data_IF_683162175287
#
_entry.id   IF_683162175287
#
_cell.length_a   1.000
_cell.length_b   1.000
_cell.length_c   1.000
_cell.angle_alpha   90.00
_cell.angle_beta   90.00
_cell.angle_gamma   90.00
#
_symmetry.space_group_name_H-M   'P 1'
#
loop_
_entity.id
_entity.type
_entity.pdbx_description
1 polymer ?
#
# COMPACT_ATOMS: atom_id res chain seq x y z
N UNK A 1 -9.37 -21.69 15.89
CA UNK A 1 -7.90 -21.89 15.56
C UNK A 1 -7.68 -21.05 14.24
N UNK A 2 -6.66 -20.59 14.19
CA UNK A 2 -6.43 -19.56 12.99
C UNK A 2 -5.09 -20.77 12.04
N UNK A 3 -5.38 -20.50 11.25
CA UNK A 3 -4.93 -21.39 10.08
C UNK A 3 -4.10 -20.39 8.84
N UNK A 4 -3.25 -20.22 8.56
CA UNK A 4 -2.73 -19.36 7.23
C UNK A 4 -1.87 -20.42 6.27
N UNK A 5 -2.24 -20.46 4.84
CA UNK A 5 -1.15 -21.22 3.86
C UNK A 5 -1.41 -19.75 2.58
N UNK A 6 -0.25 -20.05 1.79
CA UNK A 6 -0.34 -19.45 0.60
C UNK A 6 -2.19 -19.23 -0.02
N UNK A 7 -2.05 -17.95 -0.16
CA UNK A 7 -3.92 -17.72 -1.14
C UNK A 7 -4.81 -18.27 -0.02
N UNK A 8 -4.83 -18.50 1.45
CA UNK A 8 -5.84 -18.79 2.22
C UNK A 8 -5.63 -18.43 3.70
N UNK A 9 -6.41 -17.62 4.45
CA UNK A 9 -6.76 -17.51 5.67
C UNK A 9 -7.64 -17.97 6.70
N UNK A 10 -7.49 -18.59 7.75
CA UNK A 10 -9.10 -19.20 8.44
C UNK A 10 -8.63 -18.51 10.04
N UNK A 11 -10.04 -17.78 10.56
CA UNK A 11 -10.13 -17.67 11.87
C UNK A 11 -11.63 -17.65 12.58
N UNK A 12 -11.46 -18.68 13.36
CA UNK A 12 -12.94 -18.80 14.44
C UNK A 12 -12.91 -17.70 15.78
N UNK A 13 -13.89 -17.43 14.76
CA UNK A 13 -14.26 -16.04 16.06
C UNK A 13 -14.53 -16.39 17.17
N UNK A 14 -14.80 -15.84 18.52
CA UNK A 14 -15.22 -15.85 19.77
C UNK A 14 -16.33 -16.00 19.92
N UNK A 15 -17.31 -15.60 18.69
CA UNK A 15 -18.84 -15.93 18.70
C UNK A 15 -19.40 -17.14 17.85
N UNK A 16 -18.04 -17.82 17.55
CA UNK A 16 -18.77 -18.89 17.10
C UNK A 16 -18.79 -19.34 15.54
N UNK A 17 -18.62 -17.70 15.11
CA UNK A 17 -18.53 -17.69 13.44
C UNK A 17 -17.11 -18.32 12.70
N UNK A 18 -17.30 -18.73 12.35
CA UNK A 18 -15.91 -18.89 11.15
C UNK A 18 -16.23 -18.16 10.27
N UNK A 19 -14.45 -17.32 9.85
CA UNK A 19 -14.68 -17.00 8.73
C UNK A 19 -12.90 -17.51 7.85
N UNK A 20 -13.33 -17.48 6.51
CA UNK A 20 -12.46 -17.76 5.51
C UNK A 20 -11.65 -17.15 4.20
N UNK A 21 -10.82 -16.75 4.54
CA UNK A 21 -10.49 -15.97 3.05
C UNK A 21 -9.41 -16.23 1.92
N UNK A 22 -9.32 -16.15 1.33
CA UNK A 22 -8.36 -16.28 0.01
C UNK A 22 -8.97 -14.84 -0.99
N UNK A 23 -7.99 -14.71 -2.29
CA UNK A 23 -7.81 -13.47 -2.73
C UNK A 23 -7.41 -13.74 -4.04
N UNK A 24 -7.97 -13.17 -5.01
CA UNK A 24 -6.77 -12.52 -6.58
C UNK A 24 -6.12 -11.49 -6.37
N UNK A 25 -5.83 -11.22 -7.28
CA UNK A 25 -4.65 -9.36 -7.71
C UNK A 25 -5.89 -8.18 -6.78
N UNK A 26 -7.10 -8.40 -7.09
CA UNK A 26 -7.64 -6.89 -6.98
C UNK A 26 -9.26 -6.47 -6.17
N UNK A 27 -9.30 -8.41 -6.19
CA UNK A 27 -10.80 -9.33 -5.09
C UNK A 27 -10.41 -10.31 -4.52
N UNK A 28 -10.81 -9.79 -3.00
CA UNK A 28 -11.16 -10.86 -2.27
C UNK A 28 -12.43 -12.02 -2.01
N UNK A 29 -12.36 -13.30 -1.58
CA UNK A 29 -13.41 -14.06 -1.41
C UNK A 29 -13.32 -14.25 0.07
N UNK A 30 -14.50 -13.99 0.72
CA UNK A 30 -14.51 -14.01 2.14
C UNK A 30 -15.84 -15.41 2.25
N UNK A 31 -15.57 -16.26 3.17
CA UNK A 31 -16.35 -17.40 3.24
C UNK A 31 -16.96 -17.39 5.28
N UNK A 32 -18.15 -16.85 5.34
CA UNK A 32 -18.62 -17.11 6.42
C UNK A 32 -19.61 -18.20 6.96
N UNK A 33 -19.16 -19.41 7.99
CA UNK A 33 -19.83 -20.47 8.59
C UNK A 33 -20.31 -20.43 9.93
N UNK A 34 -22.02 -20.14 10.24
CA UNK A 34 -22.34 -19.81 10.82
C UNK A 34 -22.75 -21.07 11.22
N UNK A 35 -22.80 -21.38 12.71
CA UNK A 35 -23.07 -22.12 13.83
C UNK A 35 -24.18 -22.54 14.29
N UNK A 36 -24.71 -23.03 15.05
CA UNK A 36 -26.12 -23.55 15.03
C UNK A 36 -26.32 -22.41 16.61
N UNK A 37 -27.00 -21.74 16.57
CA UNK A 37 -27.23 -20.62 17.52
C UNK A 37 -26.30 -19.28 17.07
N UNK A 38 -25.85 -19.25 16.44
CA UNK A 38 -25.65 -17.58 16.08
C UNK A 38 -26.26 -17.02 15.19
N UNK A 39 -26.22 -15.47 15.40
CA UNK A 39 -26.50 -14.93 14.68
C UNK A 39 -25.69 -14.68 13.39
N UNK A 40 -26.59 -14.32 12.01
CA UNK A 40 -25.72 -14.12 10.62
C UNK A 40 -26.03 -13.06 10.19
N UNK A 41 -24.84 -12.16 10.56
CA UNK A 41 -24.65 -10.59 10.63
C UNK A 41 -23.18 -10.70 9.77
N UNK A 42 -23.61 -9.59 9.05
CA UNK A 42 -22.38 -9.06 8.11
C UNK A 42 -22.59 -7.82 8.42
N UNK A 43 -21.72 -7.27 8.95
CA UNK A 43 -21.34 -5.71 8.97
C UNK A 43 -20.05 -5.73 8.04
N UNK A 44 -20.54 -4.57 7.39
CA UNK A 44 -19.82 -3.57 6.07
C UNK A 44 -19.36 -2.20 6.84
N UNK A 45 -18.51 -1.72 7.35
CA UNK A 45 -17.96 -0.85 7.90
C UNK A 45 -17.03 -0.12 6.99
N UNK A 46 -17.50 1.17 5.96
CA UNK A 46 -16.55 1.82 5.06
C UNK A 46 -15.69 2.84 6.37
N UNK A 47 -16.24 2.55 7.45
CA UNK A 47 -15.42 4.40 8.09
C UNK A 47 -14.04 3.44 8.79
N UNK A 48 -13.87 1.78 8.99
CA UNK A 48 -12.72 1.31 9.15
C UNK A 48 -11.77 1.56 8.77
N UNK A 49 -10.40 1.88 9.56
CA UNK A 49 -9.20 2.43 9.30
C UNK A 49 -8.28 1.79 10.67
N UNK A 50 -6.88 2.33 9.88
CA UNK A 50 -5.86 1.76 10.74
C UNK A 50 -5.10 2.79 11.70
N UNK A 51 -5.56 2.36 12.84
CA UNK A 51 -4.99 4.19 13.90
C UNK A 51 -3.28 3.80 13.73
N UNK A 52 -2.62 4.48 14.10
CA UNK A 52 -1.16 4.42 14.45
C UNK A 52 -0.77 4.44 15.98
N UNK A 53 -0.23 3.43 16.38
CA UNK A 53 -0.69 3.07 17.96
C UNK A 53 1.21 4.33 18.47
N UNK A 54 1.59 4.54 17.96
CA UNK A 54 3.11 5.70 18.36
C UNK A 54 3.00 6.68 18.27
N UNK A 55 2.50 7.62 16.81
CA UNK A 55 2.57 8.60 16.99
C UNK A 55 1.47 9.24 16.29
N UNK A 56 0.61 10.45 16.77
CA UNK A 56 -0.72 10.78 15.81
C UNK A 56 -0.08 11.57 14.44
N UNK A 57 0.98 11.83 14.11
CA UNK A 57 1.65 12.64 12.67
C UNK A 57 1.19 11.43 11.74
N UNK A 58 1.43 10.03 11.83
CA UNK A 58 1.61 9.15 11.27
C UNK A 58 0.02 8.60 10.89
N UNK A 59 -0.83 8.49 11.98
CA UNK A 59 -2.18 8.34 11.53
C UNK A 59 -3.08 8.11 10.51
N UNK A 60 -3.93 6.99 10.67
CA UNK A 60 -4.77 7.43 9.29
C UNK A 60 -6.18 7.80 9.74
N UNK A 61 -6.98 8.52 9.20
CA UNK A 61 -7.91 8.91 9.63
C UNK A 61 -9.03 9.11 8.40
N UNK A 62 -10.14 8.46 8.81
CA UNK A 62 -11.38 8.53 7.87
C UNK A 62 -11.69 9.93 7.53
N UNK A 63 -11.95 10.15 6.17
CA UNK A 63 -12.91 11.84 5.87
C UNK A 63 -14.18 11.25 5.62
N UNK A 64 -14.70 10.61 4.96
CA UNK A 64 -16.13 10.69 4.30
C UNK A 64 -15.83 9.43 3.36
N UNK A 65 -17.45 9.22 2.95
CA UNK A 65 -17.47 7.93 2.24
C UNK A 65 -18.62 8.12 1.85
N UNK A 66 -19.16 7.12 0.75
CA UNK A 66 -20.45 6.40 1.06
C UNK A 66 -20.42 5.27 0.34
N UNK A 67 -21.66 4.64 0.89
CA UNK A 67 -22.61 2.85 0.49
C UNK A 67 -24.06 2.85 0.01
N UNK A 68 -23.84 2.07 -1.30
CA UNK A 68 -25.26 1.85 -1.72
C UNK A 68 -25.30 0.37 -1.56
N UNK A 69 -26.48 -0.13 -1.38
CA UNK A 69 -27.09 -1.30 -1.55
C UNK A 69 -28.01 -1.62 -2.67
N UNK A 70 -27.56 -2.41 -3.47
CA UNK A 70 -28.17 -2.91 -4.70
C UNK A 70 -28.84 -4.23 -4.76
N UNK A 71 -29.69 -4.54 -5.91
CA UNK A 71 -29.97 -6.31 -5.81
C UNK A 71 -30.61 -6.89 -4.73
N UNK A 72 -31.41 -6.09 -4.13
CA UNK A 72 -32.12 -7.11 -3.30
C UNK A 72 -31.14 -7.32 -1.95
N UNK A 73 -30.44 -6.27 -1.83
CA UNK A 73 -29.39 -6.55 -0.65
C UNK A 73 -28.24 -7.72 -1.25
N UNK A 74 -27.82 -8.02 -2.03
CA UNK A 74 -26.69 -8.75 -2.74
C UNK A 74 -25.90 -8.38 -3.19
N UNK A 75 -25.82 -7.19 -3.65
CA UNK A 75 -24.69 -6.13 -4.21
C UNK A 75 -25.07 -5.07 -3.20
N UNK A 76 -23.66 -4.96 -2.78
CA UNK A 76 -23.12 -3.41 -2.07
C UNK A 76 -21.85 -2.92 -2.38
N UNK A 77 -21.42 -1.64 -2.62
CA UNK A 77 -20.93 -0.94 -3.47
C UNK A 77 -20.81 0.41 -3.05
N UNK A 78 -19.36 1.27 -3.02
CA UNK A 78 -19.03 2.54 -2.77
C UNK A 78 -17.88 2.95 -3.09
N UNK A 79 -17.39 3.97 -1.73
CA UNK A 79 -15.92 4.46 -1.84
C UNK A 79 -15.98 4.53 -0.38
N UNK A 80 -15.29 5.09 0.29
CA UNK A 80 -14.09 5.88 1.11
C UNK A 80 -13.03 6.50 0.58
N UNK A 81 -12.87 7.50 1.70
CA UNK A 81 -11.53 8.38 1.53
C UNK A 81 -11.05 8.33 2.83
N UNK A 82 -9.58 8.02 3.05
CA UNK A 82 -8.57 8.35 4.12
C UNK A 82 -7.85 9.14 4.03
N UNK A 83 -7.16 9.85 5.19
CA UNK A 83 -6.14 10.79 4.87
C UNK A 83 -5.47 10.28 6.15
N UNK A 84 -4.09 11.10 5.76
CA UNK A 84 -2.80 10.83 6.85
C UNK A 84 -2.22 9.70 6.72
N UNK A 85 -1.77 9.37 7.46
CA UNK A 85 -0.63 7.69 7.16
C UNK A 85 0.87 8.47 6.98
N UNK A 86 1.37 7.70 6.73
CA UNK A 86 3.09 7.85 6.56
C UNK A 86 3.46 8.58 5.39
N UNK A 87 2.69 8.88 4.47
CA UNK A 87 3.29 10.04 2.85
C UNK A 87 2.81 10.90 3.28
N UNK A 88 2.05 11.64 4.12
CA UNK A 88 1.05 12.46 4.16
C UNK A 88 2.27 13.94 4.38
N UNK A 89 1.73 14.91 4.14
CA UNK A 89 2.05 16.12 4.78
C UNK A 89 1.37 16.24 5.97
N UNK A 90 2.13 16.66 7.02
CA UNK A 90 1.53 16.07 8.88
C UNK A 90 0.62 17.66 8.65
N UNK A 91 -0.81 17.03 9.07
CA UNK A 91 -1.93 17.68 9.41
C UNK A 91 -1.37 18.56 10.33
N UNK A 92 -1.40 19.73 10.83
CA UNK A 92 -1.14 21.08 11.88
C UNK A 92 -2.23 20.98 12.61
N UNK A 93 -2.60 20.10 14.10
CA UNK A 93 -3.31 20.24 14.71
C UNK A 93 -2.36 20.19 16.12
N UNK A 94 -2.82 21.26 17.11
CA UNK A 94 -2.34 21.42 18.15
C UNK A 94 -2.22 20.60 19.17
N UNK A 95 -1.13 19.84 19.49
CA UNK A 95 -1.34 18.70 20.55
C UNK A 95 -1.16 18.61 21.82
N UNK A 96 -2.98 18.71 22.54
CA UNK A 96 -2.74 18.25 24.08
C UNK A 96 -1.84 17.23 24.33
N UNK A 97 -0.84 17.17 25.05
CA UNK A 97 -0.41 15.70 25.73
C UNK A 97 -0.86 14.85 26.70
N UNK A 98 -1.29 14.04 26.27
CA UNK A 98 -1.49 12.61 27.17
C UNK A 98 -1.16 11.29 26.44
N UNK A 99 -0.43 10.80 27.29
CA UNK A 99 0.24 9.34 27.30
C UNK A 99 -1.03 8.43 27.61
N UNK A 100 -1.26 7.31 27.34
CA UNK A 100 -1.21 5.72 27.84
C UNK A 100 -0.78 4.47 27.44
N UNK A 101 -0.27 3.53 27.45
CA UNK A 101 0.41 2.16 27.80
C UNK A 101 -1.13 0.89 27.18
N UNK A 102 -0.36 0.33 26.35
CA UNK A 102 -0.29 -1.20 26.69
C UNK A 102 -0.40 -1.75 25.32
N UNK A 103 -0.02 -3.45 25.22
CA UNK A 103 0.52 -4.07 24.05
C UNK A 103 -0.60 -5.06 23.60
N UNK A 104 -0.71 -5.05 22.18
CA UNK A 104 -1.27 -6.61 21.35
C UNK A 104 -0.74 -6.58 19.99
N UNK A 105 -0.04 -7.81 19.68
CA UNK A 105 -0.04 -8.19 18.05
C UNK A 105 -1.15 -8.36 17.57
N UNK A 106 -1.34 -7.65 16.06
CA UNK A 106 -2.18 -8.29 15.23
C UNK A 106 -1.27 -8.09 13.67
N UNK A 107 -1.78 -8.63 12.74
CA UNK A 107 -1.08 -9.24 10.97
C UNK A 107 -1.47 -8.00 11.07
N UNK A 108 -0.56 -7.32 9.61
CA UNK A 108 -0.38 -6.25 9.11
C UNK A 108 0.13 -6.70 7.78
N UNK A 109 -0.75 -6.53 6.66
CA UNK A 109 -0.94 -6.74 4.95
C UNK A 109 -2.43 -5.39 4.43
N UNK A 110 -1.60 -4.27 4.59
CA UNK A 110 -2.21 -3.06 4.08
C UNK A 110 -1.29 -1.60 4.97
N UNK A 111 -0.68 -1.66 4.78
CA UNK A 111 0.58 -0.04 5.33
C UNK A 111 -0.21 1.10 5.02
N UNK A 112 -0.33 1.81 5.72
CA UNK A 112 -0.10 3.57 5.69
C UNK A 112 -0.04 4.41 5.00
N UNK A 113 -0.92 4.21 4.12
CA UNK A 113 -0.97 5.41 2.77
C UNK A 113 -1.20 7.05 3.39
N UNK A 114 -0.42 7.61 2.39
CA UNK A 114 -0.33 9.20 2.33
C UNK A 114 -1.39 9.95 1.70
N UNK A 115 -1.34 11.50 2.37
CA UNK A 115 -2.72 12.35 1.80
C UNK A 115 -4.22 11.86 1.41
N UNK A 116 -5.02 12.24 1.21
CA UNK A 116 -6.09 11.93 0.57
C UNK A 116 -5.85 10.49 0.05
N UNK A 117 -6.05 9.81 0.28
CA UNK A 117 -6.55 8.15 -1.21
C UNK A 117 -7.97 8.08 -1.14
N UNK A 118 -8.52 7.63 -2.14
CA UNK A 118 -10.01 7.28 -2.47
C UNK A 118 -10.15 5.89 -2.54
N UNK A 119 -10.35 5.21 -2.04
CA UNK A 119 -10.59 3.12 -2.66
C UNK A 119 -12.26 3.33 -2.82
N UNK A 120 -12.70 2.95 -4.11
CA UNK A 120 -13.70 2.31 -4.41
C UNK A 120 -13.90 0.89 -3.84
N UNK A 121 -15.58 0.31 -4.03
CA UNK A 121 -15.22 -0.91 -3.34
C UNK A 121 -16.72 -1.24 -4.52
N UNK A 122 -16.58 -2.74 -4.29
CA UNK A 122 -18.00 -3.70 -5.09
C UNK A 122 -18.15 -5.04 -4.87
N UNK A 123 -18.96 -5.11 -3.85
CA UNK A 123 -19.05 -6.32 -2.52
C UNK A 123 -20.18 -7.17 -3.37
N UNK A 124 -20.36 -8.33 -3.84
CA UNK A 124 -21.29 -9.63 -4.03
C UNK A 124 -22.05 -10.33 -2.87
N UNK A 125 -22.76 -11.02 -2.47
CA UNK A 125 -22.93 -11.95 -1.63
C UNK A 125 -23.85 -12.43 -2.77
N UNK A 126 -23.17 -14.46 -2.37
CA UNK A 126 -24.09 -15.18 -3.07
C UNK A 126 -25.87 -15.88 -2.35
N UNK A 127 -25.45 -15.31 -1.46
CA UNK A 127 -26.96 -15.17 -0.35
C UNK A 127 -27.83 -14.24 -0.17
N UNK A 128 -28.80 -14.19 -0.35
CA UNK A 128 -29.80 -13.18 -0.03
C UNK A 128 -30.60 -12.98 1.22
N UNK A 129 -29.67 -11.42 1.86
CA UNK A 129 -30.04 -11.13 3.32
C UNK A 129 -31.69 -10.91 3.32
N UNK A 130 -31.88 -10.86 4.31
CA UNK A 130 -33.56 -10.92 4.62
C UNK A 130 -33.69 -9.66 5.20
N UNK A 131 -32.52 -8.77 5.93
CA UNK A 131 -33.03 -7.45 5.96
C UNK A 131 -31.04 -6.82 6.00
N UNK A 132 -31.44 -5.44 5.53
CA UNK A 132 -30.26 -4.85 5.89
C UNK A 132 -30.53 -3.38 6.28
N UNK A 133 -29.55 -2.70 7.03
CA UNK A 133 -29.39 -1.26 7.32
C UNK A 133 -28.48 -0.60 7.68
N UNK A 134 -28.61 0.90 6.97
CA UNK A 134 -27.87 1.54 7.00
C UNK A 134 -27.09 2.00 8.43
N UNK A 135 -25.96 2.11 8.95
CA UNK A 135 -25.92 3.54 9.84
C UNK A 135 -24.95 4.63 9.42
N UNK A 136 -25.30 5.53 9.75
CA UNK A 136 -24.46 6.89 9.93
C UNK A 136 -24.05 7.42 11.16
N UNK A 137 -22.86 8.06 11.48
CA UNK A 137 -22.95 8.62 12.93
C UNK A 137 -21.56 9.30 12.94
N UNK A 138 -21.64 10.25 13.96
CA UNK A 138 -20.10 11.19 13.99
C UNK A 138 -19.02 10.49 13.89
N UNK A 139 -18.15 10.83 12.86
CA UNK A 139 -16.47 10.60 13.24
C UNK A 139 -16.17 11.75 14.22
N UNK A 140 -15.99 11.45 15.05
CA UNK A 140 -15.75 12.16 16.05
C UNK A 140 -13.68 12.16 15.45
N UNK A 141 -12.85 13.21 15.53
CA UNK A 141 -11.72 12.97 15.08
C UNK A 141 -10.55 12.22 15.25
N UNK A 142 -9.59 12.22 14.80
CA UNK A 142 -8.47 11.68 14.75
C UNK A 142 -8.51 11.25 16.01
N UNK A 143 -8.47 12.14 17.04
CA UNK A 143 -8.29 12.96 18.44
C UNK A 143 -9.17 11.93 19.29
N UNK A 144 -10.16 11.61 18.94
CA UNK A 144 -11.02 10.93 20.04
C UNK A 144 -11.60 9.43 19.03
N UNK A 145 -10.77 8.34 18.52
CA UNK A 145 -11.81 7.88 17.51
C UNK A 145 -12.76 7.01 18.35
N UNK A 146 -14.16 7.41 17.61
CA UNK A 146 -15.48 6.90 18.17
C UNK A 146 -15.51 5.62 19.19
N UNK A 147 -15.33 5.68 20.59
CA UNK A 147 -15.94 4.59 21.35
C UNK A 147 -16.49 3.23 20.92
N UNK A 148 -16.87 2.17 21.53
CA UNK A 148 -17.93 1.43 20.41
C UNK A 148 -19.41 1.95 21.17
N UNK A 149 -19.49 2.77 22.10
CA UNK A 149 -20.39 3.12 22.38
C UNK A 149 -21.02 4.66 21.99
N UNK A 150 -20.43 5.00 20.85
CA UNK A 150 -20.56 6.55 20.21
C UNK A 150 -22.22 5.85 18.83
N UNK A 151 -22.76 6.74 19.33
CA UNK A 151 -24.13 6.93 18.66
C UNK A 151 -24.16 6.46 17.39
N UNK A 152 -24.82 5.75 16.78
CA UNK A 152 -24.92 5.75 14.93
C UNK A 152 -26.60 6.00 14.83
N UNK A 153 -26.87 6.81 13.84
CA UNK A 153 -28.32 6.72 13.60
C UNK A 153 -28.43 5.23 12.35
N UNK A 154 -29.13 5.03 12.69
CA UNK A 154 -30.04 3.78 11.82
C UNK A 154 -30.78 4.04 11.01
N UNK A 155 -30.29 3.73 9.57
CA UNK A 155 -31.57 4.08 8.49
C UNK A 155 -31.95 2.71 7.90
N UNK A 156 -33.18 2.95 7.27
CA UNK A 156 -33.93 1.58 6.57
C UNK A 156 -33.30 1.73 5.39
N UNK A 157 -32.50 1.02 4.59
CA UNK A 157 -32.16 0.93 3.67
C UNK A 157 -33.41 0.14 2.24
N UNK A 158 -34.54 -0.30 2.69
CA UNK A 158 -35.49 -0.58 2.04
C UNK A 158 -36.02 0.92 1.36
N UNK A 159 -36.35 2.25 1.87
CA UNK A 159 -36.54 3.14 1.49
C UNK A 159 -35.83 4.42 1.04
N UNK A 160 -34.22 4.11 1.07
CA UNK A 160 -33.32 5.14 0.62
C UNK A 160 -32.44 4.50 -0.64
N UNK A 161 -32.88 4.15 -1.90
CA UNK A 161 -32.49 3.29 -2.92
C UNK A 161 -30.89 3.80 -3.40
N UNK A 162 -30.85 5.26 -2.88
CA UNK A 162 -29.21 5.92 -3.66
C UNK A 162 -28.19 5.84 -2.59
N UNK A 163 -29.28 5.19 -1.47
CA UNK A 163 -27.68 4.71 -0.35
C UNK A 163 -27.22 5.80 0.82
N UNK A 164 -26.81 5.68 1.65
CA UNK A 164 -25.79 6.94 2.30
C UNK A 164 -24.51 7.49 2.04
N UNK A 165 -24.21 8.59 2.55
CA UNK A 165 -23.02 9.50 2.47
C UNK A 165 -22.96 10.06 3.37
N UNK A 166 -21.42 10.22 4.14
CA UNK A 166 -21.29 10.33 5.38
C UNK A 166 -21.14 12.30 5.09
N UNK A 167 -20.65 12.43 4.08
CA UNK A 167 -20.39 13.97 3.80
C UNK A 167 -20.25 14.45 2.22
N UNK A 168 -20.04 15.58 1.90
CA UNK A 168 -19.66 15.98 0.07
C UNK A 168 -18.23 15.47 0.28
N UNK A 169 -18.02 15.00 -1.00
CA UNK A 169 -16.55 14.54 -1.62
C UNK A 169 -15.87 15.80 -1.05
N UNK A 170 -14.57 15.79 -0.17
CA UNK A 170 -13.72 16.64 -0.03
C UNK A 170 -13.92 17.04 1.64
N UNK A 171 -15.09 16.54 1.98
CA UNK A 171 -15.04 16.60 3.49
C UNK A 171 -14.72 15.96 4.56
N UNK A 172 -13.83 16.95 5.46
CA UNK A 172 -12.74 16.46 6.10
C UNK A 172 -12.93 15.15 7.73
N UNK A 173 -14.76 15.69 7.71
CA UNK A 173 -14.88 14.95 9.42
C UNK A 173 -16.68 14.66 9.22
N UNK A 174 -16.87 14.04 7.85
CA UNK A 174 -17.94 13.22 7.10
C UNK A 174 -17.68 12.35 8.36
N UNK A 175 -19.31 11.68 7.84
CA UNK A 175 -20.20 10.60 9.04
C UNK A 175 -19.43 9.49 8.95
N UNK A 176 -19.67 8.88 9.67
CA UNK A 176 -18.91 7.47 9.21
C UNK A 176 -20.28 6.68 8.55
N UNK A 177 -19.92 5.92 7.62
CA UNK A 177 -21.19 4.69 7.23
C UNK A 177 -21.01 3.71 6.84
N UNK A 178 -21.74 2.89 6.84
CA UNK A 178 -21.45 1.59 6.42
C UNK A 178 -23.12 0.61 6.56
N UNK A 179 -23.25 -0.95 6.67
CA UNK A 179 -24.42 -1.21 6.76
C UNK A 179 -24.43 -2.77 7.12
N UNK A 180 -25.07 -2.80 7.76
CA UNK A 180 -25.53 -4.76 8.59
C UNK A 180 -26.76 -5.10 7.97
N UNK A 181 -26.02 -6.47 7.31
CA UNK A 181 -27.06 -7.46 6.53
C UNK A 181 -27.20 -8.85 7.71
N UNK A 182 -28.50 -9.08 7.74
CA UNK A 182 -28.85 -10.02 8.45
C UNK A 182 -29.11 -11.09 7.81
N UNK A 183 -29.40 -12.26 7.38
CA UNK A 183 -29.03 -13.66 6.78
C UNK A 183 -30.48 -14.25 7.53
N UNK A 184 -31.18 -15.26 6.48
CA UNK A 184 -32.10 -16.15 7.31
C UNK A 184 -31.57 -17.35 8.26
N UNK A 185 -32.32 -17.63 9.51
CA UNK A 185 -31.47 -18.60 10.20
C UNK A 185 -31.07 -20.24 9.80
N UNK A 186 -32.10 -20.55 8.48
CA UNK A 186 -31.52 -21.25 8.18
C UNK A 186 -30.25 -21.69 6.77
N UNK A 187 -29.79 -20.37 6.58
CA UNK A 187 -28.39 -20.08 6.06
C UNK A 187 -27.47 -20.56 6.88
N UNK A 188 -26.66 -21.80 6.86
CA UNK A 188 -25.47 -21.93 7.49
C UNK A 188 -23.96 -21.16 6.86
N UNK A 189 -23.95 -20.91 5.49
CA UNK A 189 -22.78 -20.31 5.04
C UNK A 189 -23.05 -19.14 4.06
N UNK A 190 -22.44 -18.16 4.04
CA UNK A 190 -22.34 -17.09 3.27
C UNK A 190 -21.22 -16.32 2.35
N UNK A 191 -21.10 -16.53 1.58
CA UNK A 191 -19.91 -16.09 0.74
C UNK A 191 -20.03 -14.52 0.34
N UNK A 192 -18.76 -13.86 0.07
CA UNK A 192 -18.97 -12.80 -0.41
C UNK A 192 -17.83 -13.02 -1.28
N UNK A 193 -17.75 -11.84 -2.34
CA UNK A 193 -16.68 -11.61 -3.29
C UNK A 193 -16.69 -9.86 -3.40
N UNK A 194 -15.46 -9.62 -3.01
CA UNK A 194 -15.20 -7.73 -2.78
C UNK A 194 -13.98 -7.64 -3.07
N UNK A 195 -14.10 -7.12 -4.96
CA UNK A 195 -13.40 -6.08 -5.88
C UNK A 195 -12.96 -4.48 -5.31
N UNK A 196 -12.00 -4.02 -4.97
CA UNK A 196 -11.31 -2.96 -4.76
C UNK A 196 -10.89 -2.14 -6.51
N UNK A 197 -10.98 -0.77 -6.20
CA UNK A 197 -10.15 0.26 -7.32
C UNK A 197 -9.86 1.30 -6.83
N UNK A 198 -8.63 1.74 -6.56
CA UNK A 198 -8.65 3.44 -6.82
C UNK A 198 -9.00 4.72 -8.05
N UNK A 199 -9.90 3.78 -8.70
CA UNK A 199 -9.88 4.68 -9.83
C UNK A 199 -11.91 4.68 -9.69
N UNK A 200 -12.72 3.87 -9.32
CA UNK A 200 -14.10 3.84 -9.55
C UNK A 200 -14.51 2.31 -9.02
N UNK A 201 -16.23 2.59 -8.99
CA UNK A 201 -16.76 1.44 -8.72
C UNK A 201 -17.00 0.08 -9.61
N UNK A 202 -17.13 0.46 -10.88
CA UNK A 202 -17.13 0.08 -12.38
C UNK A 202 -16.15 -0.57 -12.41
N UNK A 203 -14.90 -0.51 -12.29
CA UNK A 203 -13.58 -1.08 -12.06
C UNK A 203 -13.61 -1.92 -10.60
N UNK A 204 -14.10 -1.83 -9.56
CA UNK A 204 -14.00 -2.61 -8.65
C UNK A 204 -14.89 -3.49 -8.66
N UNK A 205 -16.37 -3.24 -9.47
CA UNK A 205 -17.20 -4.13 -9.91
C UNK A 205 -16.61 -5.41 -10.44
N UNK A 206 -15.88 -4.71 -11.87
CA UNK A 206 -15.39 -6.09 -12.86
C UNK A 206 -13.93 -6.57 -12.28
N UNK A 207 -13.30 -6.23 -11.53
CA UNK A 207 -12.23 -7.01 -11.10
C UNK A 207 -12.94 -8.47 -10.18
N UNK A 208 -14.36 -8.74 -9.56
CA UNK A 208 -15.13 -9.51 -9.02
C UNK A 208 -14.41 -10.71 -10.11
N UNK A 209 -14.65 -10.75 -11.33
CA UNK A 209 -14.14 -11.49 -12.23
C UNK A 209 -13.24 -12.38 -12.59
N UNK A 210 -12.22 -11.97 -12.05
CA UNK A 210 -11.29 -12.18 -11.53
C UNK A 210 -11.32 -13.54 -10.26
N UNK A 211 -12.20 -13.80 -9.82
CA UNK A 211 -13.09 -14.86 -8.89
C UNK A 211 -13.91 -15.47 -9.67
N UNK A 212 -13.88 -16.19 -10.63
CA UNK A 212 -15.08 -16.75 -11.04
C UNK A 212 -16.31 -17.97 -10.38
N UNK A 213 -15.46 -18.21 -10.13
CA UNK A 213 -16.40 -18.93 -8.94
C UNK A 213 -16.94 -18.97 -7.47
N UNK A 214 -17.83 -18.98 -7.14
CA UNK A 214 -18.48 -19.27 -5.34
C UNK A 214 -17.98 -20.02 -4.95
N UNK A 215 -16.57 -21.02 -4.90
CA UNK A 215 -16.00 -22.23 -4.31
C UNK A 215 -14.87 -21.66 -3.89
N UNK A 216 -14.52 -21.24 -2.72
CA UNK A 216 -13.39 -20.68 -2.11
C UNK A 216 -12.07 -21.35 -2.39
N UNK A 217 -12.32 -22.74 -2.52
CA UNK A 217 -11.23 -23.79 -3.09
C UNK A 217 -11.02 -23.13 -4.07
N UNK A 218 -11.32 -22.92 -5.57
CA UNK A 218 -10.41 -22.96 -6.51
C UNK A 218 -10.10 -21.39 -6.57
N UNK A 219 -10.61 -20.39 -5.83
CA UNK A 219 -10.12 -18.90 -5.68
C UNK A 219 -8.37 -19.41 -5.01
N UNK A 220 -8.52 -20.61 -3.62
CA UNK A 220 -6.92 -20.78 -3.30
C UNK A 220 -6.11 -21.66 -3.81
N UNK A 221 -6.45 -22.41 -5.13
CA UNK A 221 -5.69 -23.13 -5.72
C UNK A 221 -5.40 -22.52 -6.88
N UNK A 222 -6.18 -21.16 -7.49
CA UNK A 222 -5.59 -20.35 -8.54
C UNK A 222 -4.29 -19.30 -8.11
N UNK A 223 -4.49 -19.12 -6.88
CA UNK A 223 -3.75 -18.25 -5.80
C UNK A 223 -2.60 -19.11 -5.62
N UNK A 224 -2.50 -20.22 -5.50
CA UNK A 224 -1.38 -20.94 -4.92
C UNK A 224 -0.42 -21.44 -6.48
N UNK A 225 -1.50 -21.49 -7.09
CA UNK A 225 -0.45 -21.58 -8.92
C UNK A 225 0.05 -20.94 -9.17
N UNK A 226 -0.43 -19.23 -8.98
CA UNK A 226 -0.03 -18.00 -9.73
C UNK A 226 1.56 -17.69 -8.36
N UNK A 227 1.34 -18.33 -7.14
CA UNK A 227 3.03 -17.98 -6.15
C UNK A 227 3.96 -19.29 -6.93
N UNK A 228 3.30 -20.37 -7.05
CA UNK A 228 4.02 -21.17 -7.28
C UNK A 228 5.01 -20.81 -9.05
N UNK A 229 4.13 -20.73 -10.00
CA UNK A 229 4.40 -20.14 -11.38
C UNK A 229 5.62 -18.88 -11.29
N UNK A 230 4.96 -17.97 -10.64
CA UNK A 230 6.14 -16.54 -10.32
C UNK A 230 6.80 -16.73 -9.72
N UNK A 231 6.75 -17.65 -8.11
CA UNK A 231 7.66 -17.00 -7.20
C UNK A 231 8.38 -18.46 -7.20
N UNK A 232 8.15 -19.39 -6.34
CA UNK A 232 8.64 -20.44 -5.71
C UNK A 232 8.96 -21.62 -6.18
N UNK A 233 8.57 -21.55 -8.13
CA UNK A 233 9.55 -22.05 -8.86
C UNK A 233 10.43 -21.38 -9.47
N UNK A 234 11.24 -20.19 -9.13
CA UNK A 234 12.31 -19.68 -9.83
C UNK A 234 13.39 -20.30 -9.13
N UNK A 235 13.36 -20.82 -8.19
CA UNK A 235 14.49 -21.54 -7.58
C UNK A 235 14.25 -22.49 -6.35
N UNK A 236 15.62 -23.73 -6.93
CA UNK A 236 15.09 -25.20 -6.23
C UNK A 236 16.30 -24.71 -5.75
N UNK A 237 15.92 -25.52 -4.29
CA UNK A 237 16.96 -26.15 -2.93
C UNK A 237 16.96 -27.08 -3.28
N UNK A 238 18.73 -27.63 -4.13
CA UNK A 238 19.14 -29.39 -3.94
C UNK A 238 19.95 -29.38 -2.39
N UNK A 239 19.12 -30.03 -1.48
CA UNK A 239 19.80 -30.95 -0.14
C UNK A 239 20.24 -32.39 -0.13
N UNK A 240 21.21 -33.05 0.70
CA UNK A 240 21.46 -34.47 0.42
C UNK A 240 20.23 -34.95 1.26
N UNK A 241 19.88 -34.49 2.33
CA UNK A 241 19.00 -34.48 3.38
C UNK A 241 17.68 -33.15 3.42
N UNK A 242 17.18 -33.86 3.69
CA UNK A 242 15.21 -32.84 3.06
C UNK A 242 15.43 -32.31 5.07
N UNK A 243 15.83 -30.67 4.85
CA UNK A 243 15.24 -30.19 5.94
C UNK A 243 14.19 -29.46 6.53
N UNK A 244 12.79 -29.50 6.23
CA UNK A 244 11.79 -29.28 6.99
C UNK A 244 12.11 -27.98 7.75
N UNK A 245 12.44 -27.57 8.24
CA UNK A 245 13.01 -26.24 8.91
C UNK A 245 13.59 -25.11 8.31
N UNK A 246 14.63 -25.44 7.24
CA UNK A 246 15.36 -24.92 6.70
C UNK A 246 14.52 -24.25 4.91
N UNK A 247 14.15 -25.26 4.80
CA UNK A 247 12.88 -25.13 3.51
C UNK A 247 11.66 -24.47 4.28
N UNK A 248 11.17 -24.58 5.37
CA UNK A 248 9.80 -23.40 5.80
C UNK A 248 10.72 -22.38 5.66
N UNK A 249 12.00 -22.11 6.36
CA UNK A 249 12.22 -20.32 6.53
C UNK A 249 12.96 -20.11 4.94
N UNK A 250 13.37 -20.73 4.12
CA UNK A 250 13.39 -19.97 2.77
C UNK A 250 12.34 -19.61 1.83
N UNK A 251 11.22 -20.25 1.68
CA UNK A 251 10.38 -20.33 1.36
C UNK A 251 9.12 -19.59 1.94
N UNK A 252 9.47 -19.61 3.04
CA UNK A 252 8.64 -18.28 3.79
C UNK A 252 9.34 -16.85 3.81
N UNK A 253 10.58 -16.74 3.32
CA UNK A 253 11.19 -15.70 3.65
C UNK A 253 11.08 -15.65 1.87
N UNK A 254 10.71 -15.76 0.78
CA UNK A 254 10.69 -16.03 -0.50
C UNK A 254 9.26 -15.20 -0.78
N UNK A 255 8.09 -15.40 0.09
CA UNK A 255 6.78 -15.12 0.54
C UNK A 255 6.91 -13.63 0.63
N UNK A 256 7.48 -13.19 1.53
CA UNK A 256 7.32 -12.21 2.21
C UNK A 256 7.71 -11.56 1.34
N UNK A 257 9.02 -11.20 0.55
CA UNK A 257 9.70 -10.44 -0.52
C UNK A 257 8.41 -10.52 -1.31
N UNK A 258 8.28 -11.20 -1.61
CA UNK A 258 7.09 -10.74 -2.98
C UNK A 258 5.65 -10.35 -2.21
N UNK A 259 5.39 -9.48 -1.33
CA UNK A 259 4.49 -8.81 -1.10
C UNK A 259 4.28 -7.49 -1.44
N UNK A 260 5.62 -7.12 -1.05
CA UNK A 260 5.93 -5.63 -2.06
C UNK A 260 6.94 -5.22 -2.75
N UNK A 261 6.83 -3.98 -3.45
CA UNK A 261 6.05 -3.26 -3.92
C UNK A 261 4.58 -3.85 -4.83
N UNK A 262 3.46 -2.84 -4.84
CA UNK A 262 2.29 -4.05 -5.17
C UNK A 262 2.51 -3.17 -6.40
N UNK A 263 1.76 -3.92 -7.24
CA UNK A 263 1.67 -3.74 -8.91
C UNK A 263 0.33 -2.94 -9.01
N UNK A 264 0.43 -1.82 -9.33
CA UNK A 264 -1.05 -1.18 -9.51
C UNK A 264 -1.05 -0.39 -10.57
N UNK A 265 -0.76 -0.94 -12.06
CA UNK A 265 -0.92 -0.81 -13.22
C UNK A 265 -2.18 -0.94 -13.76
N UNK A 266 -2.46 0.28 -14.73
CA UNK A 266 -3.43 0.25 -14.83
C UNK A 266 -4.46 0.96 -13.72
N UNK A 267 -4.13 1.22 -12.25
CA UNK A 267 -5.25 1.45 -11.04
C UNK A 267 -4.31 2.39 -10.27
N UNK A 268 -3.42 4.01 -10.89
CA UNK A 268 -3.21 5.36 -10.75
C UNK A 268 -4.09 6.22 -10.97
N UNK A 269 -5.15 6.69 -9.85
CA UNK A 269 -6.15 7.42 -10.08
C UNK A 269 -5.69 9.20 -10.65
N UNK A 270 -4.17 9.41 -10.35
CA UNK A 270 -3.58 11.05 -10.58
C UNK A 270 -3.11 10.63 -12.18
N UNK A 271 -2.77 9.89 -12.93
CA UNK A 271 -2.41 10.32 -14.30
C UNK A 271 -2.94 8.86 -14.75
N UNK A 272 -2.85 8.82 -16.26
CA UNK A 272 -2.98 7.56 -17.21
C UNK A 272 -1.58 7.58 -18.13
N UNK A 273 -1.49 6.52 -17.81
CA UNK A 273 0.22 6.22 -18.64
C UNK A 273 -0.24 4.64 -18.95
N UNK A 274 0.94 4.22 -20.12
CA UNK A 274 0.69 2.73 -20.54
C UNK A 274 2.30 2.50 -20.04
N UNK A 275 2.80 3.33 -19.30
CA UNK A 275 3.73 2.22 -18.05
C UNK A 275 3.54 1.28 -16.73
N UNK A 276 3.84 0.39 -16.85
CA UNK A 276 3.62 -0.27 -15.39
C UNK A 276 4.03 0.70 -13.93
N UNK A 277 2.91 0.59 -13.32
CA UNK A 277 2.97 1.02 -12.07
C UNK A 277 3.11 0.15 -11.23
N UNK A 278 4.35 0.54 -9.92
CA UNK A 278 4.16 -0.04 -8.89
C UNK A 278 4.08 1.12 -7.51
N UNK A 279 3.56 0.78 -6.60
CA UNK A 279 2.87 1.50 -5.42
C UNK A 279 3.62 0.68 -4.26
N UNK A 280 3.56 1.46 -2.93
CA UNK A 280 3.74 1.17 -1.71
C UNK A 280 5.48 0.27 -1.82
N UNK A 281 6.01 1.40 -2.25
CA UNK A 281 7.53 1.29 -2.07
C UNK A 281 7.90 2.26 -0.43
N UNK A 282 7.77 1.50 0.58
CA UNK A 282 7.80 1.56 1.73
C UNK A 282 9.36 1.77 2.35
N UNK A 283 10.22 1.49 1.45
CA UNK A 283 11.77 2.55 2.05
C UNK A 283 12.27 1.62 0.73
N UNK A 284 12.91 2.37 -0.44
CA UNK A 284 13.59 1.86 -0.97
C UNK A 284 15.36 2.02 -0.23
N UNK A 285 15.53 2.59 0.46
CA UNK A 285 16.53 2.48 1.53
C UNK A 285 16.45 0.84 2.03
N UNK A 286 15.80 0.46 2.60
CA UNK A 286 15.70 -1.16 2.82
C UNK A 286 16.11 -2.06 1.33
N UNK A 287 15.42 -1.64 0.62
CA UNK A 287 14.92 -2.96 -0.57
C UNK A 287 16.44 -2.61 -1.24
N UNK A 288 16.86 -1.18 -1.46
CA UNK A 288 17.93 -1.33 -2.86
C UNK A 288 19.42 -2.59 -1.74
N UNK A 289 19.49 -2.48 -1.33
CA UNK A 289 20.39 -3.20 -0.01
C UNK A 289 20.65 -4.29 -0.71
N UNK A 290 19.24 -5.36 -0.86
CA UNK A 290 19.16 -6.79 -1.39
C UNK A 290 17.83 -6.82 -2.35
N UNK A 291 16.51 -6.92 -1.96
CA UNK A 291 15.40 -7.16 -2.63
C UNK A 291 15.59 -6.63 -4.18
N UNK A 292 15.69 -5.04 -4.51
CA UNK A 292 15.52 -4.76 -5.82
C UNK A 292 16.72 -5.91 -6.85
N UNK A 293 18.19 -5.94 -6.24
CA UNK A 293 19.11 -6.82 -7.18
C UNK A 293 18.38 -7.96 -7.24
N UNK A 294 17.95 -8.77 -5.73
CA UNK A 294 17.64 -10.07 -6.11
C UNK A 294 16.07 -10.11 -6.83
N UNK A 295 15.30 -9.09 -7.29
CA UNK A 295 15.12 -9.63 -8.46
C UNK A 295 14.91 -9.14 -9.87
N UNK A 296 16.53 -8.32 -10.01
CA UNK A 296 16.89 -7.91 -10.95
C UNK A 296 17.65 -9.76 -11.15
N UNK A 297 17.68 -10.20 -10.60
CA UNK A 297 18.45 -12.08 -11.08
C UNK A 297 17.53 -13.10 -11.11
N UNK A 298 16.58 -12.77 -10.15
CA UNK A 298 15.80 -14.01 -10.28
C UNK A 298 14.47 -13.81 -10.85
N UNK A 299 13.71 -12.72 -11.43
CA UNK A 299 12.22 -11.94 -11.90
C UNK A 299 12.65 -10.88 -12.53
N UNK A 300 13.75 -10.48 -13.53
CA UNK A 300 14.19 -9.73 -14.12
C UNK A 300 13.02 -8.72 -14.94
N UNK A 301 12.13 -9.15 -15.59
CA UNK A 301 10.90 -8.77 -15.93
C UNK A 301 10.01 -8.10 -14.93
N UNK A 302 9.84 -8.43 -13.68
CA UNK A 302 9.16 -7.94 -12.93
C UNK A 302 9.93 -6.27 -11.84
N UNK A 303 11.19 -6.67 -12.40
CA UNK A 303 12.68 -5.46 -11.77
C UNK A 303 12.38 -4.43 -13.14
N UNK A 304 12.24 -4.35 -13.77
CA UNK A 304 12.67 -3.82 -15.20
C UNK A 304 11.05 -3.08 -15.10
N UNK A 305 10.01 -3.83 -14.74
CA UNK A 305 8.90 -3.17 -15.03
C UNK A 305 8.78 -2.18 -13.51
N UNK A 306 9.88 -2.32 -12.62
CA UNK A 306 9.94 -1.46 -11.25
C UNK A 306 11.03 -0.53 -11.81
N UNK A 307 11.78 -0.22 -12.20
CA UNK A 307 12.76 0.69 -13.10
C UNK A 307 11.69 1.33 -13.90
N UNK A 308 11.24 0.88 -14.85
CA UNK A 308 10.23 2.21 -16.15
C UNK A 308 8.92 2.57 -14.83
N UNK A 309 8.19 2.02 -13.92
CA UNK A 309 7.64 2.23 -12.95
C UNK A 309 7.95 3.85 -12.30
N UNK A 310 9.38 3.64 -11.62
CA UNK A 310 10.33 4.31 -10.98
C UNK A 310 10.12 6.13 -12.13
N UNK A 311 10.71 5.77 -12.89
CA UNK A 311 11.26 7.18 -14.13
C UNK A 311 9.63 7.54 -14.55
N UNK A 312 8.75 6.76 -14.72
CA UNK A 312 7.75 7.10 -14.96
C UNK A 312 6.38 7.83 -13.96
N UNK A 313 6.75 7.68 -12.35
CA UNK A 313 6.75 8.43 -11.52
C UNK A 313 7.06 9.50 -11.36
N UNK A 314 8.62 9.83 -11.60
CA UNK A 314 9.65 11.02 -12.02
C UNK A 314 9.31 11.91 -12.70
N UNK A 315 8.35 11.11 -14.13
CA UNK A 315 8.21 12.05 -15.12
C UNK A 315 6.79 13.18 -14.55
N UNK A 316 5.93 12.38 -14.20
CA UNK A 316 4.56 12.74 -13.43
C UNK A 316 4.90 13.77 -11.92
N UNK A 317 5.60 13.02 -11.23
CA UNK A 317 6.36 13.79 -10.03
C UNK A 317 6.84 14.91 -9.65
N UNK A 318 8.02 14.95 -10.59
CA UNK A 318 8.96 15.37 -10.69
C UNK A 318 10.17 14.65 -9.85
N UNK A 319 10.35 13.58 -8.72
CA UNK A 319 10.97 12.84 -8.29
C UNK A 319 10.83 11.70 -8.34
N UNK A 320 12.16 10.81 -8.25
CA UNK A 320 11.70 9.55 -7.80
C UNK A 320 11.68 9.40 -6.17
N UNK A 321 10.70 8.06 -5.75
CA UNK A 321 10.29 7.89 -4.23
C UNK A 321 11.93 7.35 -4.03
N UNK A 322 12.38 7.95 -2.63
CA UNK A 322 12.71 7.43 -1.93
C UNK A 322 12.03 6.32 -0.91
N UNK A 323 10.90 6.62 -0.70
CA UNK A 323 8.98 6.15 -0.04
C UNK A 323 8.20 6.83 -0.87
N UNK A 324 7.33 5.93 -0.96
CA UNK A 324 6.20 5.70 -1.70
C UNK A 324 4.83 4.75 -1.19
N UNK A 325 4.04 5.60 -0.59
CA UNK A 325 3.01 4.72 -0.10
C UNK A 325 1.16 5.55 -0.85
N UNK A 326 0.41 5.08 -1.56
CA UNK A 326 -1.05 5.55 -1.84
C UNK A 326 -1.04 6.98 -2.83
N UNK A 327 0.15 6.37 -3.74
CA UNK A 327 0.32 7.77 -4.71
C UNK A 327 1.18 8.40 -4.16
N UNK A 328 1.96 8.49 -3.41
CA UNK A 328 2.66 9.90 -2.71
C UNK A 328 3.71 9.54 -2.36
N UNK A 329 4.61 10.17 -2.30
CA UNK A 329 6.27 9.85 -2.15
C UNK A 329 6.06 10.46 -0.61
N UNK A 330 7.12 9.57 0.62
CA UNK A 330 6.88 9.50 1.95
C UNK A 330 8.12 9.79 1.85
N UNK A 331 8.64 9.90 3.20
CA UNK A 331 9.99 10.19 3.97
C UNK A 331 11.20 9.30 3.39
N UNK A 332 11.87 10.02 2.90
CA UNK A 332 13.77 9.55 2.76
C UNK A 332 14.53 9.85 3.93
N UNK A 333 14.20 8.54 4.07
CA UNK A 333 15.32 8.17 5.45
C UNK A 333 17.22 8.69 5.44
N UNK A 334 17.68 8.39 4.47
CA UNK A 334 19.06 8.53 4.07
C UNK A 334 19.29 9.30 3.02
N UNK A 335 18.81 8.90 1.44
CA UNK A 335 19.30 9.65 0.74
C UNK A 335 18.27 8.89 -0.37
N UNK A 336 18.53 9.37 -1.82
CA UNK A 336 17.69 9.15 -3.36
C UNK A 336 17.85 7.87 -3.59
N UNK A 337 17.75 6.50 -3.06
CA UNK A 337 17.92 5.05 -3.32
C UNK A 337 17.40 4.56 -4.92
N UNK A 338 16.56 5.38 -5.14
CA UNK A 338 16.05 5.05 -6.35
C UNK A 338 17.06 4.85 -7.33
N UNK A 339 18.22 5.60 -7.17
CA UNK A 339 19.61 5.85 -8.06
C UNK A 339 20.24 4.63 -7.95
N UNK A 340 20.19 4.53 -6.60
CA UNK A 340 21.12 2.94 -6.79
C UNK A 340 20.28 1.86 -7.53
N UNK A 341 18.79 2.14 -7.28
CA UNK A 341 18.29 0.61 -8.01
C UNK A 341 18.06 1.07 -9.48
N UNK A 342 17.92 2.27 -9.76
CA UNK A 342 18.64 2.58 -10.91
C UNK A 342 19.76 2.00 -11.83
N UNK A 343 20.80 2.26 -10.78
CA UNK A 343 22.28 2.09 -11.78
C UNK A 343 22.22 0.58 -11.28
N UNK A 344 22.02 -0.29 -10.63
CA UNK A 344 21.97 -1.63 -10.30
C UNK A 344 21.63 -2.19 -11.75
N UNK A 345 20.48 -1.82 -11.97
CA UNK A 345 19.41 -1.87 -13.42
C UNK A 345 20.55 -2.00 -14.71
N UNK A 346 21.18 -0.37 -14.39
CA UNK A 346 21.70 -0.52 -15.61
C UNK A 346 23.18 -0.99 -16.35
N UNK A 347 23.79 -1.21 -14.90
CA UNK A 347 25.79 -1.57 -15.40
C UNK A 347 24.62 -3.69 -15.65
N UNK A 348 23.98 -3.60 -14.89
CA UNK A 348 23.45 -5.50 -15.29
C UNK A 348 23.08 -5.75 -16.78
N UNK A 349 23.14 -4.16 -17.36
CA UNK A 349 22.70 -3.94 -19.13
C UNK A 349 21.19 -4.26 -19.07
N UNK A 350 20.33 -4.19 -18.41
CA UNK A 350 18.78 -4.45 -18.36
C UNK A 350 18.56 -3.02 -19.38
N UNK A 351 17.93 -3.48 -20.52
CA UNK A 351 17.60 -2.00 -21.84
C UNK A 351 15.99 -2.35 -22.11
N UNK A 352 15.61 -3.61 -22.20
CA UNK A 352 14.26 -3.80 -22.66
C UNK A 352 13.30 -2.51 -22.23
N UNK A 353 12.48 -1.69 -22.85
CA UNK A 353 11.30 -0.75 -22.77
C UNK A 353 12.09 0.24 -21.56
N UNK A 354 13.42 0.09 -21.09
CA UNK A 354 13.55 0.97 -20.55
C UNK A 354 14.19 2.38 -20.94
N UNK A 355 13.50 3.58 -20.87
CA UNK A 355 14.00 5.12 -21.72
C UNK A 355 14.79 5.59 -20.46
N UNK A 356 16.25 4.89 -21.08
CA UNK A 356 17.70 5.28 -20.25
C UNK A 356 17.91 6.81 -20.43
N UNK A 357 17.54 7.54 -21.31
CA UNK A 357 17.34 9.27 -21.03
C UNK A 357 16.73 9.54 -20.24
N UNK A 358 15.72 9.21 -19.97
CA UNK A 358 14.45 9.47 -18.89
C UNK A 358 14.95 9.09 -17.60
N UNK A 359 15.95 8.12 -17.62
CA UNK A 359 16.52 6.99 -16.36
C UNK A 359 17.79 8.23 -15.91
N UNK A 360 18.48 8.50 -16.56
CA UNK A 360 19.44 9.55 -16.36
C UNK A 360 18.87 10.64 -15.49
N UNK A 361 18.23 11.58 -16.46
CA UNK A 361 17.23 12.85 -16.27
C UNK A 361 17.03 12.80 -14.77
N UNK A 362 16.29 11.82 -14.77
CA UNK A 362 15.31 11.46 -12.61
C UNK A 362 16.43 11.05 -11.87
N UNK A 363 17.85 10.04 -12.02
CA UNK A 363 18.65 10.16 -10.92
C UNK A 363 19.42 11.73 -10.62
N UNK A 364 19.35 12.31 -12.05
CA UNK A 364 20.40 13.60 -11.73
C UNK A 364 19.43 14.60 -11.49
N UNK A 365 17.98 14.70 -11.37
CA UNK A 365 16.84 15.55 -10.68
C UNK A 365 17.31 15.58 -9.55
N UNK A 366 17.24 14.40 -8.75
CA UNK A 366 17.60 13.81 -7.35
C UNK A 366 18.69 14.35 -6.84
N UNK A 367 20.22 14.12 -7.82
CA UNK A 367 21.28 14.28 -7.73
C UNK A 367 22.09 16.13 -7.38
N UNK A 368 20.64 17.13 -8.12
CA UNK A 368 20.86 18.32 -8.52
C UNK A 368 20.08 19.14 -8.03
N UNK A 369 19.05 18.96 -8.37
CA UNK A 369 17.81 19.56 -7.64
C UNK A 369 17.29 19.46 -5.96
N UNK A 370 17.29 20.44 -5.84
CA UNK A 370 17.20 20.87 -4.35
C UNK A 370 15.38 20.83 -3.93
N UNK A 371 15.26 19.82 -2.94
CA UNK A 371 13.49 19.33 -2.94
C UNK A 371 12.55 20.38 -2.17
N UNK A 372 11.42 20.75 -2.99
CA UNK A 372 10.27 21.52 -2.50
C UNK A 372 10.07 21.29 -0.93
N UNK A 373 10.11 22.77 -0.14
CA UNK A 373 9.51 22.43 1.33
C UNK A 373 8.18 21.49 1.42
N UNK A 374 8.16 21.01 2.52
CA UNK A 374 6.86 20.21 2.39
C UNK A 374 6.03 20.54 4.01
N UNK A 375 6.87 21.10 4.49
CA UNK A 375 6.52 21.87 6.13
C UNK A 375 5.84 20.35 7.26
N UNK A 376 7.15 19.22 6.93
CA UNK A 376 7.16 18.46 8.12
C UNK A 376 7.34 18.82 9.05
N UNK A 377 6.49 18.83 10.38
CA UNK A 377 6.87 19.46 11.51
C UNK A 377 7.92 18.61 12.76
N UNK A 378 8.50 17.48 12.08
CA UNK A 378 9.58 16.01 12.60
C UNK A 378 10.88 16.86 11.98
N UNK A 379 10.33 17.36 11.02
CA UNK A 379 12.32 17.62 10.11
C UNK A 379 12.05 19.18 9.96
N UNK A 380 12.80 20.15 10.65
CA UNK A 380 13.53 21.68 10.86
C UNK A 380 14.15 22.03 9.31
N UNK A 381 14.18 21.23 8.28
CA UNK A 381 14.71 21.57 7.14
C UNK A 381 12.99 21.23 5.88
N UNK A 382 12.57 20.99 6.49
CA UNK A 382 11.03 20.40 5.54
C UNK A 382 11.27 20.01 4.23
N UNK A 383 12.47 19.14 3.79
CA UNK A 383 12.88 18.62 2.60
C UNK A 383 12.82 17.30 2.47
N UNK A 384 12.29 16.56 3.17
CA UNK A 384 12.94 14.68 3.57
C UNK A 384 11.41 13.93 3.00
N UNK A 385 10.67 14.56 2.03
CA UNK A 385 9.58 13.88 1.25
C UNK A 385 10.14 12.98 -0.06
N UNK A 386 11.14 13.50 -0.33
CA UNK A 386 11.96 13.13 -2.02
C UNK A 386 12.64 14.22 -1.96
N UNK A 387 14.07 13.52 -3.01
CA UNK A 387 15.43 14.16 -3.25
C UNK A 387 16.33 14.22 -2.13
N UNK A 388 17.26 14.97 -1.93
CA UNK A 388 18.52 15.16 -1.21
C UNK A 388 18.13 16.31 0.16
N UNK A 389 17.85 16.01 0.97
CA UNK A 389 17.97 17.25 1.92
C UNK A 389 19.03 17.88 2.49
N UNK A 390 19.29 18.83 2.44
CA UNK A 390 20.69 19.68 2.44
C UNK A 390 21.65 19.64 1.56
N UNK A 391 21.30 19.61 0.40
CA UNK A 391 21.46 19.16 -0.73
C UNK A 391 22.85 20.44 -1.30
N UNK A 392 22.36 21.86 -1.32
CA UNK A 392 23.55 22.92 -0.92
C UNK A 392 24.62 22.48 -0.20
N UNK A 393 24.61 21.92 0.87
CA UNK A 393 25.58 21.83 2.07
C UNK A 393 26.31 20.37 1.06
N UNK A 394 25.99 19.69 0.80
CA UNK A 394 26.54 18.01 0.54
C UNK A 394 27.61 18.75 -1.30
N UNK A 395 26.68 19.81 -2.07
CA UNK A 395 27.24 20.82 -3.21
C UNK A 395 28.42 21.41 -2.92
N UNK A 396 28.50 22.08 -1.87
CA UNK A 396 29.31 23.15 -1.68
C UNK A 396 30.63 22.54 -0.86
N UNK A 397 30.13 21.90 0.11
CA UNK A 397 30.79 21.31 1.44
C UNK A 397 31.74 20.12 1.23
N UNK A 398 31.17 19.30 0.54
CA UNK A 398 31.30 17.73 -0.12
C UNK A 398 30.83 16.73 1.35
N UNK A 399 30.05 17.49 2.35
CA UNK A 399 29.06 16.39 3.32
C UNK A 399 27.73 17.59 3.68
N UNK A 400 27.20 16.79 4.16
CA UNK A 400 25.59 17.53 5.27
C UNK A 400 25.95 18.07 6.21
N UNK A 401 26.10 19.39 6.88
CA UNK A 401 26.46 19.66 7.84
C UNK A 401 25.67 19.30 8.92
N UNK A 402 25.66 19.40 10.19
CA UNK A 402 24.89 19.35 11.78
C UNK A 402 23.55 19.98 11.65
N UNK A 403 23.31 20.89 10.59
CA UNK A 403 22.36 21.90 10.86
C UNK A 403 21.51 21.09 10.31
N UNK A 404 21.63 20.13 9.48
CA UNK A 404 20.08 18.75 8.97
C UNK A 404 20.41 17.77 10.05
N UNK A 405 18.99 17.12 10.22
CA UNK A 405 18.92 15.70 10.68
C UNK A 405 19.85 14.76 9.73
N UNK A 406 20.31 13.79 10.61
CA UNK A 406 20.97 12.89 10.63
C UNK A 406 22.33 12.78 9.13
N UNK A 407 22.89 13.82 9.49
CA UNK A 407 24.05 14.77 8.09
C UNK A 407 24.97 13.33 8.28
N UNK A 408 25.55 12.55 9.34
CA UNK A 408 26.53 11.83 8.61
C UNK A 408 26.25 11.02 7.81
N UNK A 409 24.59 10.28 8.65
CA UNK A 409 24.07 9.27 7.43
C UNK A 409 24.33 9.46 6.03
N UNK A 410 23.14 11.15 5.73
CA UNK A 410 23.07 11.28 4.68
C UNK A 410 24.05 11.84 3.77
N UNK A 411 25.45 12.08 4.56
CA UNK A 411 26.75 12.20 3.65
C UNK A 411 27.43 10.94 3.53
N UNK A 412 27.45 10.12 4.11
CA UNK A 412 27.84 8.66 3.24
C UNK A 412 26.86 8.03 1.97
N UNK A 413 25.76 8.35 2.78
CA UNK A 413 24.62 7.48 1.36
C UNK A 413 24.50 8.51 0.40
N UNK A 414 24.65 9.58 0.47
CA UNK A 414 24.75 10.64 -0.72
C UNK A 414 26.32 10.29 -1.75
N UNK A 415 27.23 10.13 -1.27
CA UNK A 415 28.28 9.40 -1.60
C UNK A 415 28.16 8.27 -2.40
N UNK A 416 27.47 7.24 -1.37
CA UNK A 416 26.84 6.15 -2.67
C UNK A 416 26.02 6.34 -4.23
N UNK A 417 24.95 7.16 -3.22
CA UNK A 417 23.95 7.62 -4.55
C UNK A 417 24.46 8.53 -5.72
N UNK A 418 25.76 9.56 -5.36
CA UNK A 418 26.56 9.89 -6.13
C UNK A 418 27.42 9.12 -7.49
N UNK A 419 27.94 7.77 -6.79
CA UNK A 419 28.42 6.67 -7.22
C UNK A 419 27.45 5.81 -8.20
N UNK A 420 26.42 5.99 -8.02
CA UNK A 420 25.10 4.83 -8.67
C UNK A 420 25.07 6.31 -9.95
N UNK A 421 24.61 7.58 -9.58
CA UNK A 421 24.74 8.30 -11.06
C UNK A 421 25.18 8.71 -11.95
N UNK A 422 27.04 8.15 -11.30
CA UNK A 422 27.87 8.57 -12.11
C UNK A 422 28.30 6.68 -12.79
N UNK A 423 27.92 5.77 -12.52
CA UNK A 423 27.50 4.61 -13.61
C UNK A 423 26.61 4.87 -14.79
N UNK A 424 25.53 5.08 -14.25
CA UNK A 424 24.92 5.90 -15.21
C UNK A 424 25.17 6.95 -16.29
N UNK A 425 25.54 7.61 -15.61
CA UNK A 425 26.20 9.16 -16.66
C UNK A 425 27.06 8.32 -17.39
N UNK A 426 28.49 7.52 -17.40
CA UNK A 426 29.42 7.03 -18.41
C UNK A 426 29.41 6.76 -19.01
N UNK A 427 27.81 5.90 -19.38
CA UNK A 427 27.47 5.70 -20.89
C UNK A 427 26.36 6.78 -21.51
N UNK A 428 25.51 7.51 -20.86
CA UNK A 428 24.45 8.51 -21.69
C UNK A 428 25.28 9.51 -21.46
N UNK A 429 25.62 10.39 -20.00
CA UNK A 429 26.18 11.44 -20.35
C UNK A 429 27.85 11.70 -19.89
N UNK A 430 28.87 11.26 -20.71
CA UNK A 430 29.79 11.04 -20.30
C UNK A 430 30.88 12.11 -19.48
N UNK A 431 30.05 13.40 -19.70
CA UNK A 431 30.58 14.49 -19.15
C UNK A 431 30.73 14.83 -17.93
N UNK A 432 29.37 14.19 -17.35
CA UNK A 432 28.85 14.14 -16.15
C UNK A 432 29.41 13.21 -15.47
N UNK A 433 30.34 12.25 -15.77
CA UNK A 433 30.75 10.75 -14.87
C UNK A 433 32.12 11.29 -13.93
N UNK A 434 32.46 12.39 -14.37
CA UNK A 434 33.64 12.52 -13.21
C UNK A 434 33.28 13.53 -12.29
N UNK A 435 32.48 14.35 -12.43
CA UNK A 435 31.28 15.18 -11.66
C UNK A 435 31.16 14.21 -10.62
N UNK A 436 30.43 13.41 -10.50
CA UNK A 436 29.45 12.22 -10.01
C UNK A 436 30.30 11.73 -9.37
N UNK A 437 31.58 10.86 -9.74
CA UNK A 437 32.72 10.06 -9.42
C UNK A 437 33.11 10.97 -8.09
N UNK A 438 33.96 12.17 -8.47
CA UNK A 438 34.59 13.08 -7.38
C UNK A 438 33.68 13.18 -6.08
N UNK A 439 32.31 13.60 -6.20
CA UNK A 439 31.29 13.82 -5.18
C UNK A 439 31.04 11.74 -4.77
N UNK A 440 31.58 11.71 -5.09
CA UNK A 440 31.27 9.76 -4.52
C UNK A 440 32.52 9.73 -3.46
N UNK A 441 33.47 10.35 -3.55
CA UNK A 441 34.56 10.47 -2.53
C UNK A 441 35.88 9.73 -3.29
#
# INVERSE_FOLDING_TARGET
MDRASVGYYRSDLANGVKVELAASNHAGFIQYTYLKNTERVVLLDVSHNLPSLAEFVKSQSYSNGQIEVKKNGKRVQGWGVWRGGWGGTGINWGVGKSLFKLPRLCLLLILLLGSDYKIYFCNDFDSTPSTWQYFSGPWNAPDNPPSPSTPVTWGNASTNPHGIQGGPDGDDSGDRVGAVFRFPDKTKVVKSKLGVSFISVEKACAFQSEIPSWTLNQTVRSTKKLWNDEVFSKISVKESTKNDTRLTLFYSALYRMHQMPSDRTGENPDWVSSEPYYDDYYTLWDTFRCLNSFYLLVQPQRGIDMIRSLIDIWRHVGFMPDGRSGNHNGKVQGGSNADNVLADAYVKGYTSGINWNDGYKAVRTDAEVVPPPNNDPEDSSSTDNQGRCGLPDWINLGYVSTTFSSSISRTVEYSLNDFAVSQIAKGIAPHDYQKYLNRSG
#
